data_IF_051944939056
#
_entry.id   IF_051944939056
#
_cell.length_a   1.000
_cell.length_b   1.000
_cell.length_c   1.000
_cell.angle_alpha   90.00
_cell.angle_beta   90.00
_cell.angle_gamma   90.00
#
_symmetry.space_group_name_H-M   'P 1'
#
loop_
_entity.id
_entity.type
_entity.pdbx_description
1 polymer ?
#
# COMPACT_ATOMS: atom_id res chain seq x y z
N UNK A 1 16.34 17.23 -48.50
CA UNK A 1 15.06 16.65 -47.85
C UNK A 1 15.69 16.08 -46.27
N UNK A 2 15.17 16.94 -45.19
CA UNK A 2 15.10 16.18 -44.22
C UNK A 2 14.33 15.56 -43.15
N UNK A 3 14.11 14.11 -42.60
CA UNK A 3 13.29 13.62 -41.80
C UNK A 3 12.54 13.86 -41.30
N UNK A 4 11.43 13.94 -40.62
CA UNK A 4 10.21 14.49 -40.06
C UNK A 4 10.83 14.02 -38.78
N UNK A 5 10.32 14.45 -37.86
CA UNK A 5 10.65 14.55 -36.33
C UNK A 5 8.90 14.46 -36.07
N UNK A 6 8.76 12.79 -35.81
CA UNK A 6 7.59 12.39 -35.07
C UNK A 6 7.44 13.04 -34.02
N UNK A 7 6.56 14.28 -33.01
CA UNK A 7 6.26 14.42 -32.14
C UNK A 7 5.63 12.79 -31.36
N UNK A 8 6.12 12.14 -30.65
CA UNK A 8 5.45 11.59 -29.37
C UNK A 8 4.96 12.86 -28.62
N UNK A 9 3.89 12.47 -28.28
CA UNK A 9 3.04 13.59 -27.22
C UNK A 9 3.73 12.62 -25.78
N UNK A 10 4.76 13.80 -25.64
CA UNK A 10 4.74 13.29 -23.53
C UNK A 10 4.04 14.06 -23.67
N UNK A 11 2.67 12.92 -22.40
CA UNK A 11 1.57 13.89 -21.50
C UNK A 11 2.25 14.47 -20.82
N UNK A 12 1.71 15.72 -20.28
CA UNK A 12 2.11 16.64 -19.84
C UNK A 12 3.02 16.21 -18.40
N UNK A 13 4.52 16.55 -18.20
CA UNK A 13 5.23 16.54 -16.72
C UNK A 13 4.40 17.20 -16.09
N UNK A 14 3.35 16.89 -15.00
CA UNK A 14 3.04 17.59 -14.02
C UNK A 14 3.92 17.82 -13.10
N UNK A 15 4.20 18.95 -12.86
CA UNK A 15 5.43 19.79 -11.50
C UNK A 15 4.71 19.26 -9.80
N UNK A 16 4.50 17.48 -9.97
CA UNK A 16 4.03 16.87 -9.09
C UNK A 16 5.08 16.46 -7.42
N UNK A 17 5.39 16.64 -6.18
CA UNK A 17 5.61 15.79 -5.20
C UNK A 17 4.92 14.64 -5.35
N UNK A 18 5.67 13.79 -5.19
CA UNK A 18 5.31 12.36 -4.42
C UNK A 18 6.17 12.19 -3.22
N UNK A 19 4.78 11.51 -2.66
CA UNK A 19 5.54 10.54 -1.32
C UNK A 19 4.78 9.31 -1.13
N UNK A 20 6.39 8.34 -1.39
CA UNK A 20 5.90 7.05 -1.09
C UNK A 20 6.32 6.60 0.25
N UNK A 21 5.27 5.77 0.88
CA UNK A 21 5.15 5.10 1.88
C UNK A 21 4.79 3.58 2.34
N UNK A 22 4.56 3.24 1.21
CA UNK A 22 4.43 2.00 0.80
C UNK A 22 6.00 1.26 0.35
N UNK A 23 6.77 0.43 1.24
CA UNK A 23 8.00 -0.19 0.46
C UNK A 23 9.01 0.53 1.72
N UNK A 24 8.62 1.56 2.20
CA UNK A 24 9.56 2.71 2.59
C UNK A 24 8.68 3.82 2.41
N UNK A 25 9.91 5.17 3.14
CA UNK A 25 9.80 6.07 3.14
C UNK A 25 10.43 7.14 1.77
N UNK A 26 10.33 8.16 1.02
CA UNK A 26 10.85 8.86 -0.06
C UNK A 26 9.93 9.94 -0.91
N UNK A 27 10.76 10.73 -0.52
CA UNK A 27 9.89 12.42 -1.12
C UNK A 27 10.78 12.55 -2.29
N UNK A 28 10.19 12.61 -3.54
CA UNK A 28 10.32 13.05 -4.78
C UNK A 28 9.74 14.72 -5.29
N UNK A 29 10.22 15.16 -6.07
CA UNK A 29 10.05 16.34 -6.63
C UNK A 29 10.61 16.60 -8.27
N UNK A 30 9.34 16.33 -9.46
CA UNK A 30 9.35 15.88 -10.20
C UNK A 30 10.50 15.13 -10.89
N UNK A 31 10.56 14.01 -9.56
CA UNK A 31 11.44 12.99 -10.40
C UNK A 31 12.60 12.85 -8.97
N UNK A 32 12.70 13.89 -8.64
CA UNK A 32 14.53 13.67 -8.04
C UNK A 32 13.83 13.84 -6.64
N UNK A 33 14.72 12.25 -5.96
CA UNK A 33 14.44 12.63 -4.43
C UNK A 33 14.96 14.10 -3.89
N UNK A 34 14.46 14.39 -2.89
CA UNK A 34 14.37 15.42 -1.76
C UNK A 34 14.80 14.49 -0.42
N UNK A 35 16.17 14.91 0.28
CA UNK A 35 16.76 14.93 1.22
C UNK A 35 15.49 15.51 2.32
N UNK A 36 15.39 14.47 3.37
CA UNK A 36 14.94 15.51 4.28
C UNK A 36 15.09 14.35 5.59
N UNK A 37 15.55 15.25 7.15
CA UNK A 37 15.75 14.61 8.23
C UNK A 37 14.42 13.73 8.49
N UNK A 38 14.94 12.73 9.27
CA UNK A 38 14.09 11.39 9.64
C UNK A 38 12.82 12.08 10.17
N UNK A 39 12.81 13.54 11.36
CA UNK A 39 11.69 14.17 11.85
C UNK A 39 10.74 14.80 11.01
N UNK A 40 11.34 15.27 9.52
CA UNK A 40 10.32 15.76 8.54
C UNK A 40 9.65 14.95 7.96
N UNK A 41 10.43 13.93 7.94
CA UNK A 41 9.98 12.40 7.32
C UNK A 41 8.86 12.12 7.87
N UNK A 42 8.60 11.67 9.22
CA UNK A 42 7.85 11.41 10.59
C UNK A 42 7.08 12.23 10.51
N UNK A 43 6.99 13.47 10.33
CA UNK A 43 5.92 15.02 9.64
C UNK A 43 4.91 14.57 8.97
N UNK A 44 5.48 14.16 7.58
CA UNK A 44 5.07 14.30 6.39
C UNK A 44 3.97 12.91 6.26
N UNK A 45 5.03 12.15 6.51
CA UNK A 45 3.51 10.38 6.83
C UNK A 45 2.65 10.64 7.41
N UNK A 46 3.06 11.07 8.26
CA UNK A 46 1.87 11.47 9.52
C UNK A 46 0.44 12.49 9.18
N UNK A 47 1.08 12.94 8.63
CA UNK A 47 0.29 14.40 8.18
C UNK A 47 -0.60 13.78 6.82
N UNK A 48 0.49 12.48 5.83
CA UNK A 48 -0.47 11.83 4.80
C UNK A 48 -1.13 10.59 5.22
N UNK A 49 -1.23 10.29 6.53
CA UNK A 49 -2.34 9.46 6.97
C UNK A 49 -3.72 9.70 7.56
N UNK A 50 -3.38 10.97 7.43
CA UNK A 50 -5.33 11.65 7.56
C UNK A 50 -5.18 12.74 6.33
N UNK A 51 -6.68 12.16 5.87
CA UNK A 51 -7.64 12.87 4.94
C UNK A 51 -7.96 14.40 5.47
N UNK A 52 -7.62 14.93 6.55
CA UNK A 52 -8.36 15.89 7.19
C UNK A 52 -7.12 16.81 7.46
N UNK A 53 -7.25 18.15 7.81
CA UNK A 53 -6.35 19.37 8.83
C UNK A 53 -6.17 18.37 9.99
N UNK A 54 -5.06 18.27 10.29
CA UNK A 54 -4.96 17.82 11.70
C UNK A 54 -4.32 18.71 12.86
N UNK A 55 -4.65 19.17 13.95
CA UNK A 55 -4.41 20.10 15.12
C UNK A 55 -3.35 20.07 15.53
N UNK A 56 -2.34 21.27 15.27
CA UNK A 56 -0.80 21.31 15.68
C UNK A 56 -0.18 21.01 16.71
N UNK A 57 -1.60 20.93 17.79
CA UNK A 57 -0.87 20.54 19.48
C UNK A 57 -0.99 18.80 19.21
N UNK A 58 -2.10 18.43 18.73
CA UNK A 58 -2.35 16.93 18.64
C UNK A 58 -0.91 16.54 17.72
N UNK A 59 -0.53 17.04 16.68
CA UNK A 59 0.70 16.52 15.82
C UNK A 59 1.88 16.69 16.65
N UNK A 60 2.34 17.52 17.94
CA UNK A 60 3.77 17.93 18.21
C UNK A 60 3.43 16.94 19.39
N UNK A 61 2.02 16.33 20.33
CA UNK A 61 2.35 15.84 21.11
C UNK A 61 2.73 14.11 20.54
N UNK A 62 1.82 13.76 19.51
CA UNK A 62 1.95 12.43 18.91
C UNK A 62 3.23 12.15 18.54
N UNK A 63 3.84 13.36 17.43
CA UNK A 63 5.30 12.48 16.98
C UNK A 63 6.45 13.16 18.11
N UNK A 64 6.47 13.57 19.39
CA UNK A 64 7.53 14.24 20.13
C UNK A 64 6.66 13.70 21.31
N UNK A 65 6.04 12.67 21.99
CA UNK A 65 5.47 12.13 22.76
C UNK A 65 6.48 12.39 24.17
N UNK A 66 7.60 11.84 24.38
CA UNK A 66 8.36 11.85 25.55
C UNK A 66 8.90 13.16 26.05
N UNK A 67 8.22 14.77 25.42
CA UNK A 67 8.60 15.96 25.72
C UNK A 67 7.60 16.53 26.35
N UNK A 68 8.19 17.56 26.94
CA UNK A 68 7.02 18.44 27.41
C UNK A 68 6.22 19.76 25.84
N UNK A 69 4.46 19.76 25.98
CA UNK A 69 4.32 20.61 25.41
C UNK A 69 4.85 21.42 24.91
N UNK A 70 5.56 22.48 25.46
CA UNK A 70 6.84 23.25 24.94
C UNK A 70 7.77 23.16 24.24
N UNK A 71 8.63 22.12 24.65
CA UNK A 71 9.36 21.68 23.50
C UNK A 71 8.79 20.75 22.18
N UNK A 72 7.77 20.23 22.75
CA UNK A 72 7.27 19.39 21.24
C UNK A 72 6.71 20.57 20.37
N UNK A 73 6.29 21.46 20.58
CA UNK A 73 5.46 23.00 19.90
C UNK A 73 7.31 22.90 18.93
N UNK A 74 8.05 23.74 19.87
CA UNK A 74 9.54 24.18 19.17
C UNK A 74 9.66 23.20 18.41
N UNK A 75 9.64 21.83 18.51
CA UNK A 75 10.74 21.12 17.58
C UNK A 75 9.76 20.94 16.41
N UNK A 76 8.06 21.25 16.25
CA UNK A 76 7.29 20.65 15.21
C UNK A 76 7.75 22.46 14.49
N UNK A 77 8.00 23.59 15.02
CA UNK A 77 8.22 24.59 14.54
C UNK A 77 9.80 24.64 13.46
N UNK A 78 10.34 23.96 14.35
CA UNK A 78 11.78 23.79 13.42
C UNK A 78 12.30 22.88 12.40
N UNK A 79 10.63 21.50 12.53
CA UNK A 79 11.00 20.56 11.28
C UNK A 79 9.85 21.32 10.21
N UNK A 80 9.05 22.12 10.56
CA UNK A 80 8.16 23.05 9.62
C UNK A 80 9.23 23.50 8.71
N UNK A 81 10.09 24.33 9.45
CA UNK A 81 10.91 25.35 8.69
C UNK A 81 12.54 24.47 7.76
N UNK A 82 12.37 23.31 8.55
CA UNK A 82 13.39 22.18 8.06
C UNK A 82 12.75 21.97 6.29
N UNK A 83 11.85 21.82 6.35
CA UNK A 83 10.64 21.40 5.54
C UNK A 83 10.48 22.24 4.22
N UNK A 84 10.33 23.58 4.31
CA UNK A 84 10.04 24.60 4.00
C UNK A 84 11.19 25.12 2.96
N UNK A 85 12.59 25.03 3.76
CA UNK A 85 13.92 24.80 3.23
C UNK A 85 14.58 24.18 2.16
N UNK A 86 13.51 22.85 2.04
CA UNK A 86 13.57 21.75 1.34
C UNK A 86 13.14 21.84 0.09
N UNK A 87 11.67 21.74 0.19
CA UNK A 87 10.53 22.12 -0.74
C UNK A 87 9.12 22.88 -0.13
N UNK A 88 8.84 23.82 -1.06
CA UNK A 88 7.58 24.65 -0.53
C UNK A 88 6.69 23.92 -0.93
N UNK A 89 5.40 24.36 -0.13
CA UNK A 89 3.89 23.80 -0.02
C UNK A 89 3.85 22.34 0.26
N UNK A 90 4.96 21.47 0.46
CA UNK A 90 4.48 20.24 0.98
C UNK A 90 3.78 19.91 2.41
N UNK A 91 3.66 21.39 3.29
CA UNK A 91 2.94 21.34 4.28
C UNK A 91 1.66 22.43 4.28
N UNK A 92 0.35 22.37 4.03
CA UNK A 92 -0.48 23.21 4.31
C UNK A 92 -0.86 23.64 5.59
N UNK A 93 -0.66 24.86 6.21
CA UNK A 93 -0.59 25.26 7.90
C UNK A 93 -1.70 26.85 7.39
N UNK A 94 -2.21 26.66 8.78
CA UNK A 94 -2.55 27.52 9.38
C UNK A 94 -2.89 28.04 11.06
N UNK A 95 -3.09 28.90 11.47
CA UNK A 95 -3.30 29.37 12.77
C UNK A 95 -2.86 27.92 13.61
N UNK A 96 -3.87 26.84 13.79
CA UNK A 96 -4.16 25.76 14.58
C UNK A 96 -4.41 24.65 14.15
N UNK A 97 -3.62 24.79 12.65
CA UNK A 97 -3.88 23.21 12.12
C UNK A 97 -3.23 23.04 10.72
N UNK A 98 -3.08 21.79 10.33
CA UNK A 98 -1.99 21.18 9.29
C UNK A 98 -2.06 20.34 8.49
N UNK A 99 -2.11 20.13 6.96
CA UNK A 99 -2.09 19.16 6.61
C UNK A 99 -1.29 18.82 5.29
N UNK A 100 -1.30 18.01 4.57
CA UNK A 100 -0.58 18.00 3.73
C UNK A 100 -0.76 18.61 2.30
N UNK A 101 0.17 19.30 1.79
CA UNK A 101 -0.24 20.14 -0.01
C UNK A 101 -0.96 19.31 -0.34
N UNK A 102 -2.31 20.01 -1.38
CA UNK A 102 -2.34 19.47 -2.04
C UNK A 102 -2.28 18.49 -3.68
N UNK A 103 -1.21 19.42 -3.85
CA UNK A 103 -0.27 18.94 -4.68
C UNK A 103 0.28 17.52 -4.18
N UNK A 104 0.46 16.89 -3.56
CA UNK A 104 1.22 16.10 -3.17
C UNK A 104 0.46 14.68 -3.89
N UNK A 105 0.94 13.93 -4.17
CA UNK A 105 0.67 12.58 -4.33
C UNK A 105 1.12 11.52 -3.29
N UNK A 106 0.13 10.61 -3.17
CA UNK A 106 0.83 9.73 -1.98
C UNK A 106 0.07 7.98 -2.32
N UNK A 107 1.23 7.47 -2.36
CA UNK A 107 0.98 6.06 -3.12
C UNK A 107 0.26 5.33 -2.20
N UNK A 108 0.48 5.76 -0.80
CA UNK A 108 -0.87 4.82 -0.48
C UNK A 108 -2.47 5.18 -0.50
N UNK A 109 -2.20 6.55 -0.62
CA UNK A 109 -3.87 7.04 -1.13
C UNK A 109 -4.42 6.40 -2.52
N UNK A 110 -3.05 6.54 -3.66
CA UNK A 110 -3.31 5.90 -4.91
C UNK A 110 -4.04 4.49 -5.20
N UNK A 111 -3.26 3.73 -3.84
CA UNK A 111 -3.54 1.93 -3.33
C UNK A 111 -5.08 1.71 -2.84
N UNK A 112 -4.90 2.69 -1.65
CA UNK A 112 -6.31 2.98 -1.19
C UNK A 112 -7.83 3.28 -2.09
N UNK A 113 -7.74 3.90 -3.05
CA UNK A 113 -8.54 4.22 -3.76
C UNK A 113 -8.30 2.98 -5.25
N UNK A 114 -7.30 2.49 -5.58
CA UNK A 114 -7.46 1.12 -6.17
C UNK A 114 -8.34 -0.09 -5.72
N UNK A 115 -7.81 0.03 -4.05
CA UNK A 115 -8.50 -1.06 -3.30
C UNK A 115 -10.33 -1.26 -3.23
N UNK A 116 -10.41 0.24 -3.08
CA UNK A 116 -12.19 0.60 -2.86
C UNK A 116 -12.12 0.52 -4.58
N UNK A 117 -12.31 0.83 -5.06
CA UNK A 117 -12.66 0.60 -6.73
C UNK A 117 -13.07 -0.76 -7.03
N UNK A 118 -12.05 -1.91 -6.72
CA UNK A 118 -11.82 -3.23 -6.65
C UNK A 118 -13.40 -3.66 -5.63
N UNK A 119 -13.67 -3.01 -4.67
CA UNK A 119 -14.30 -3.57 -3.57
C UNK A 119 -16.47 -2.62 -3.83
N UNK A 120 -16.07 -2.32 -4.80
CA UNK A 120 -17.31 -2.11 -5.66
C UNK A 120 -18.01 -2.93 -6.19
N UNK A 121 -19.55 -3.05 -5.81
CA UNK A 121 -19.82 -3.38 -6.71
C UNK A 121 -20.36 -3.79 -7.73
N UNK A 122 -19.84 -4.55 -8.66
CA UNK A 122 -20.33 -4.40 -10.51
C UNK A 122 -18.78 -3.19 -10.74
N UNK A 123 -18.16 -2.80 -9.88
CA UNK A 123 -16.90 -2.05 -10.25
C UNK A 123 -15.79 -3.49 -10.95
N UNK A 124 -15.11 -2.51 -11.94
CA UNK A 124 -14.28 -3.35 -13.00
C UNK A 124 -13.10 -2.38 -11.93
N UNK A 125 -11.76 -2.83 -11.70
CA UNK A 125 -10.69 -2.60 -11.94
C UNK A 125 -10.35 -1.37 -12.86
N UNK A 126 -9.61 -0.19 -13.15
CA UNK A 126 -8.90 0.53 -14.54
C UNK A 126 -8.21 -0.22 -14.21
N UNK A 127 -7.44 0.28 -15.77
CA UNK A 127 -6.01 -0.13 -16.37
C UNK A 127 -5.21 0.55 -14.99
N UNK A 128 -3.77 -0.23 -14.83
CA UNK A 128 -3.02 0.03 -13.21
C UNK A 128 -3.63 -0.92 -12.31
N UNK A 129 -4.51 -0.25 -11.48
CA UNK A 129 -5.14 -0.92 -10.32
C UNK A 129 -4.84 -1.94 -9.77
N UNK A 130 -4.80 -3.10 -10.55
CA UNK A 130 -4.11 -4.57 -10.23
C UNK A 130 -2.56 -4.55 -10.24
N UNK A 131 -2.19 -3.69 -11.17
CA UNK A 131 -0.65 -3.78 -10.72
C UNK A 131 -0.02 -2.86 -9.38
N UNK A 132 -0.43 -1.38 -9.26
CA UNK A 132 -0.53 -1.29 -7.79
C UNK A 132 -1.14 -2.04 -6.44
N UNK A 133 -1.92 -2.99 -6.40
CA UNK A 133 -2.44 -3.54 -5.66
C UNK A 133 -1.64 -4.61 -5.32
N UNK A 134 -0.90 -5.24 -6.37
CA UNK A 134 0.72 -6.27 -6.43
C UNK A 134 1.55 -6.06 -5.70
N UNK A 135 1.57 -5.03 -6.32
CA UNK A 135 3.17 -4.53 -6.04
C UNK A 135 3.22 -3.32 -4.31
N UNK A 136 1.60 -2.77 -4.01
CA UNK A 136 2.11 -2.51 -3.16
C UNK A 136 2.84 -3.05 -1.85
N UNK A 137 3.68 -2.58 -1.19
CA UNK A 137 4.38 -3.45 0.12
C UNK A 137 3.95 -3.06 1.36
N UNK A 138 4.34 -3.40 2.36
CA UNK A 138 3.70 -2.81 3.62
C UNK A 138 4.72 -1.52 3.70
N UNK A 139 2.74 -0.73 4.88
CA UNK A 139 3.62 0.43 4.97
C UNK A 139 4.40 0.92 6.03
N UNK A 140 5.38 1.76 5.48
CA UNK A 140 6.86 1.85 6.09
C UNK A 140 7.54 0.92 6.95
N UNK A 141 7.60 -0.02 6.03
CA UNK A 141 7.96 -1.01 6.85
C UNK A 141 9.08 -1.68 8.38
N UNK A 142 9.96 -0.50 8.08
CA UNK A 142 11.22 0.48 8.86
C UNK A 142 11.21 1.01 10.05
N UNK A 143 10.16 1.74 10.20
CA UNK A 143 9.52 2.24 11.28
C UNK A 143 8.73 1.34 12.39
N UNK A 144 9.02 1.88 13.69
CA UNK A 144 8.12 1.36 15.23
C UNK A 144 7.35 2.09 15.70
N UNK A 145 6.76 3.79 15.14
CA UNK A 145 5.74 4.81 15.70
C UNK A 145 4.09 3.82 15.88
N UNK A 146 3.84 3.68 17.34
CA UNK A 146 2.85 3.36 17.57
C UNK A 146 1.72 3.54 16.85
N UNK A 147 1.62 5.18 16.45
CA UNK A 147 0.79 5.85 15.59
C UNK A 147 0.50 5.50 14.40
N UNK A 148 1.78 4.14 13.96
CA UNK A 148 1.59 3.24 12.22
C UNK A 148 1.11 2.25 12.49
N UNK A 149 1.31 1.68 13.95
CA UNK A 149 0.55 0.25 13.51
C UNK A 149 -1.09 0.21 13.35
N UNK A 150 -1.79 1.42 13.32
CA UNK A 150 -3.19 0.89 13.13
C UNK A 150 -3.29 1.26 11.61
N UNK A 151 -2.79 2.08 11.06
CA UNK A 151 -2.78 2.40 9.81
C UNK A 151 -2.03 1.59 8.85
N UNK A 152 -1.19 1.08 8.85
CA UNK A 152 -0.81 -0.26 8.55
C UNK A 152 -1.91 -1.45 8.69
N UNK A 153 -2.58 -1.96 9.95
CA UNK A 153 -3.35 -3.09 9.75
C UNK A 153 -4.32 -2.98 9.04
N UNK A 154 -5.14 -1.22 8.89
CA UNK A 154 -6.28 -1.10 8.66
C UNK A 154 -5.71 -0.92 6.20
N UNK A 155 -4.93 -0.68 6.28
CA UNK A 155 -4.13 -0.24 4.75
C UNK A 155 -3.92 -2.22 4.37
N UNK A 156 -3.65 -3.05 4.94
CA UNK A 156 -3.10 -4.09 4.86
C UNK A 156 -4.43 -5.10 5.16
N UNK A 157 -5.65 -4.37 5.50
CA UNK A 157 -6.70 -5.54 5.65
C UNK A 157 -7.62 -5.11 4.12
N UNK A 158 -7.62 -4.02 4.26
CA UNK A 158 -8.21 -3.42 2.83
C UNK A 158 -7.69 -3.75 1.70
N UNK A 159 -5.99 -4.01 1.43
CA UNK A 159 -5.93 -4.38 0.53
C UNK A 159 -5.98 -6.17 0.35
N UNK A 160 -6.11 -6.91 1.15
CA UNK A 160 -5.71 -8.35 1.20
C UNK A 160 -7.83 -8.38 0.69
N UNK A 161 -9.01 -7.38 1.32
CA UNK A 161 -10.03 -7.91 0.86
C UNK A 161 -10.39 -7.29 -0.73
N UNK A 162 -9.20 -6.65 -1.06
CA UNK A 162 -9.53 -6.06 -2.21
C UNK A 162 -8.45 -6.73 -3.69
N UNK A 163 -7.58 -7.87 -3.06
CA UNK A 163 -7.19 -8.88 -3.74
C UNK A 163 -7.77 -10.17 -3.61
N UNK A 164 -8.76 -10.26 -2.57
CA UNK A 164 -8.86 -11.49 -2.60
C UNK A 164 -10.76 -11.21 -3.66
N UNK A 165 -11.56 -10.25 -3.99
CA UNK A 165 -12.54 -10.10 -4.68
C UNK A 165 -11.97 -10.28 -6.33
N UNK A 166 -10.59 -9.33 -6.51
CA UNK A 166 -10.04 -9.30 -8.01
C UNK A 166 -9.65 -10.91 -8.54
N UNK A 167 -9.01 -11.71 -7.25
CA UNK A 167 -8.81 -12.80 -7.80
C UNK A 167 -10.19 -13.82 -8.23
N UNK A 168 -11.22 -13.08 -7.34
CA UNK A 168 -12.76 -14.46 -7.29
C UNK A 168 -13.55 -13.69 -8.94
N UNK A 169 -13.15 -12.62 -9.17
CA UNK A 169 -13.58 -11.63 -10.30
C UNK A 169 -12.97 -12.63 -11.45
N UNK A 170 -11.56 -12.25 -11.23
CA UNK A 170 -10.91 -12.60 -12.63
C UNK A 170 -11.09 -14.35 -12.82
N UNK A 171 -10.94 -14.68 -11.88
CA UNK A 171 -11.69 -16.46 -11.84
C UNK A 171 -12.76 -17.11 -12.48
N UNK A 172 -13.66 -15.95 -12.29
CA UNK A 172 -15.12 -16.22 -12.66
C UNK A 172 -15.21 -15.25 -14.59
N UNK A 173 -14.33 -14.90 -14.66
CA UNK A 173 -14.23 -14.52 -16.16
C UNK A 173 -13.58 -15.33 -16.82
N UNK A 174 -12.68 -16.38 -16.57
CA UNK A 174 -12.39 -17.24 -17.20
C UNK A 174 -10.76 -16.79 -17.24
N UNK A 175 -10.00 -15.31 -16.41
CA UNK A 175 -9.11 -15.05 -16.76
C UNK A 175 -8.00 -15.50 -15.69
N UNK A 176 -7.71 -16.95 -15.82
CA UNK A 176 -6.65 -17.41 -14.40
C UNK A 176 -5.49 -17.05 -14.03
N UNK A 177 -5.03 -16.22 -15.47
CA UNK A 177 -3.58 -15.79 -15.43
C UNK A 177 -3.57 -14.61 -14.30
N UNK A 178 -4.68 -13.59 -14.66
CA UNK A 178 -4.50 -12.64 -13.89
C UNK A 178 -5.14 -13.11 -12.36
N UNK A 179 -6.28 -14.07 -11.71
CA UNK A 179 -6.40 -14.64 -10.38
C UNK A 179 -5.42 -14.96 -10.03
N UNK A 180 -4.02 -16.18 -10.84
CA UNK A 180 -2.64 -16.37 -10.03
C UNK A 180 -2.19 -15.30 -9.53
N UNK A 181 -1.98 -14.54 -10.49
CA UNK A 181 -1.22 -13.05 -9.84
C UNK A 181 -1.44 -12.47 -8.89
N UNK A 182 -3.06 -12.12 -8.85
CA UNK A 182 -3.57 -11.44 -7.71
C UNK A 182 -3.37 -12.28 -6.33
N UNK A 183 -3.86 -13.69 -6.75
CA UNK A 183 -3.40 -14.69 -5.45
C UNK A 183 -2.32 -14.34 -5.04
N UNK A 184 -0.79 -14.42 -5.59
CA UNK A 184 0.32 -14.66 -5.27
C UNK A 184 0.40 -13.81 -4.46
N UNK A 185 -0.10 -12.14 -4.99
CA UNK A 185 0.13 -10.88 -4.26
C UNK A 185 -0.80 -11.25 -2.62
N UNK A 186 -1.78 -11.74 -2.75
CA UNK A 186 -2.67 -12.19 -1.30
C UNK A 186 -2.14 -12.67 -0.60
N UNK A 187 -1.24 -14.01 -0.73
CA UNK A 187 -0.88 -14.91 -0.44
C UNK A 187 0.93 -14.08 0.21
N UNK A 188 1.49 -13.61 -0.52
CA UNK A 188 2.44 -12.94 -0.23
C UNK A 188 2.26 -11.75 1.27
N UNK A 189 1.22 -11.37 1.17
CA UNK A 189 0.49 -10.03 1.94
C UNK A 189 0.33 -10.49 3.08
N UNK A 190 -0.29 -12.01 3.25
CA UNK A 190 -0.46 -12.34 4.60
C UNK A 190 -0.23 -14.09 4.03
N UNK A 191 1.01 -13.86 4.69
CA UNK A 191 1.11 -15.83 4.19
C UNK A 191 0.10 -17.12 4.97
N UNK A 192 -0.44 -16.46 6.06
CA UNK A 192 -1.05 -17.07 6.99
C UNK A 192 -2.47 -17.16 6.90
N UNK A 193 -3.01 -16.61 5.86
CA UNK A 193 -4.06 -16.35 5.55
C UNK A 193 -4.76 -17.80 4.41
N UNK A 194 -5.37 -18.76 5.19
CA UNK A 194 -5.98 -19.85 4.44
C UNK A 194 -6.83 -19.19 3.22
N UNK A 195 -7.91 -18.40 3.21
CA UNK A 195 -8.45 -17.54 1.69
C UNK A 195 -7.37 -17.47 0.91
N UNK A 196 -6.75 -16.65 0.62
CA UNK A 196 -5.56 -16.51 -0.07
C UNK A 196 -5.24 -17.16 -0.45
N UNK A 197 -4.56 -18.70 0.17
CA UNK A 197 -4.03 -20.04 -0.55
C UNK A 197 -5.47 -20.81 -1.42
N UNK A 198 -6.37 -20.50 -0.57
CA UNK A 198 -7.20 -21.45 -1.02
C UNK A 198 -7.70 -21.18 -2.36
N UNK A 199 -7.90 -19.69 -2.81
CA UNK A 199 -8.27 -18.54 -4.18
C UNK A 199 -7.15 -19.31 -4.85
N UNK A 200 -5.63 -19.29 -4.66
CA UNK A 200 -4.91 -19.21 -5.54
C UNK A 200 -4.46 -20.84 -6.35
N UNK A 201 -4.94 -21.51 -5.09
CA UNK A 201 -4.53 -23.17 -5.90
C UNK A 201 -6.28 -23.19 -6.35
N UNK A 202 -7.42 -22.80 -6.29
CA UNK A 202 -8.42 -22.84 -7.45
C UNK A 202 -8.14 -22.37 -8.46
N UNK A 203 -7.74 -20.97 -8.56
CA UNK A 203 -7.42 -20.20 -9.85
C UNK A 203 -6.23 -21.47 -10.62
N UNK A 204 -5.37 -22.07 -10.10
CA UNK A 204 -4.24 -23.02 -10.68
C UNK A 204 -4.64 -23.97 -11.07
N UNK A 205 -5.86 -24.93 -10.24
CA UNK A 205 -7.05 -26.13 -10.89
C UNK A 205 -7.70 -25.80 -11.99
N UNK A 206 -8.35 -24.38 -11.97
CA UNK A 206 -8.76 -23.96 -13.32
C UNK A 206 -8.89 -23.86 -13.90
N UNK A 207 -7.09 -23.03 -14.56
CA UNK A 207 -6.02 -22.83 -15.22
C UNK A 207 -5.62 -24.69 -15.89
N UNK A 208 -5.94 -25.73 -15.05
CA UNK A 208 -4.76 -26.60 -15.37
C UNK A 208 -3.55 -27.01 -14.74
N UNK A 209 -3.39 -26.21 -13.88
CA UNK A 209 -2.23 -26.22 -13.12
C UNK A 209 -2.13 -27.22 -12.21
N UNK A 210 -2.57 -28.45 -11.92
CA UNK A 210 -2.39 -29.70 -11.03
C UNK A 210 -1.32 -29.70 -9.96
N UNK A 211 -0.39 -29.82 -10.71
CA UNK A 211 0.95 -29.91 -9.94
C UNK A 211 1.49 -28.39 -9.30
N UNK A 212 1.01 -27.20 -9.81
CA UNK A 212 1.34 -25.92 -8.66
C UNK A 212 0.35 -25.80 -7.39
N UNK A 213 -1.11 -26.38 -7.86
CA UNK A 213 -2.21 -26.27 -6.52
C UNK A 213 -1.80 -27.36 -5.24
N UNK A 214 -0.98 -28.81 -6.37
CA UNK A 214 -0.77 -29.53 -4.76
C UNK A 214 0.70 -29.16 -4.36
N UNK A 215 1.53 -27.95 -4.67
CA UNK A 215 3.10 -27.77 -4.51
C UNK A 215 2.46 -26.21 -3.37
N UNK A 216 1.39 -25.75 -3.71
CA UNK A 216 0.49 -24.55 -3.46
C UNK A 216 0.38 -24.97 -1.50
N UNK A 217 -0.20 -26.23 -1.93
CA UNK A 217 -1.09 -26.76 -0.44
C UNK A 217 -0.01 -27.15 0.34
N UNK A 218 0.91 -28.38 -0.53
CA UNK A 218 1.95 -28.87 0.55
C UNK A 218 2.61 -27.58 1.14
N UNK A 219 3.15 -26.44 0.64
CA UNK A 219 3.95 -25.63 1.18
C UNK A 219 3.05 -24.66 2.50
N UNK A 220 1.81 -24.81 1.90
CA UNK A 220 1.03 -23.99 2.95
C UNK A 220 0.72 -25.13 4.27
N UNK A 221 0.70 -26.05 4.17
CA UNK A 221 0.42 -26.91 4.90
C UNK A 221 1.46 -27.15 5.97
N UNK A 222 2.94 -27.21 5.47
CA UNK A 222 3.74 -26.82 6.25
C UNK A 222 4.06 -25.68 6.99
N UNK A 223 3.76 -24.43 6.40
CA UNK A 223 4.03 -23.26 7.00
C UNK A 223 2.98 -23.34 8.12
N UNK A 224 1.64 -23.59 8.28
CA UNK A 224 0.55 -23.83 9.37
C UNK A 224 1.20 -24.61 10.26
N UNK A 225 1.60 -25.97 9.95
CA UNK A 225 2.15 -26.98 10.77
C UNK A 225 3.44 -26.07 12.01
N UNK A 226 4.33 -25.40 11.23
CA UNK A 226 5.23 -24.94 11.78
C UNK A 226 5.26 -23.68 12.57
N UNK A 227 3.88 -22.83 12.44
CA UNK A 227 3.73 -21.36 12.62
C UNK A 227 2.98 -21.71 13.78
N UNK A 228 1.82 -22.81 13.65
CA UNK A 228 0.45 -22.43 14.15
C UNK A 228 0.45 -23.72 14.52
N UNK A 229 0.87 -24.66 14.68
CA UNK A 229 0.58 -26.42 14.92
C UNK A 229 -0.96 -26.54 14.56
N UNK A 230 -1.42 -25.94 13.54
CA UNK A 230 -2.39 -26.92 13.15
C UNK A 230 -2.76 -27.40 11.66
N UNK A 231 -3.30 -28.15 11.29
CA UNK A 231 -3.67 -28.46 9.50
C UNK A 231 -4.65 -27.23 9.11
N UNK A 232 -4.31 -27.38 7.92
CA UNK A 232 -5.76 -26.32 7.00
C UNK A 232 -7.11 -27.44 7.05
N UNK A 233 -7.73 -26.63 6.72
CA UNK A 233 -9.44 -26.54 7.00
C UNK A 233 -9.65 -27.86 6.15
N UNK A 234 -10.37 -28.70 5.98
CA UNK A 234 -11.38 -29.59 5.30
C UNK A 234 -11.16 -29.27 3.89
N UNK A 235 -11.70 -27.69 3.75
CA UNK A 235 -12.42 -27.15 2.50
C UNK A 235 -11.24 -27.24 1.61
N UNK A 236 -9.90 -26.42 2.27
CA UNK A 236 -8.76 -26.66 1.73
C UNK A 236 -8.08 -27.96 1.15
N UNK A 237 -8.63 -28.87 1.87
CA UNK A 237 -8.06 -30.38 1.99
C UNK A 237 -8.65 -30.85 0.59
N UNK A 238 -10.26 -31.18 0.66
CA UNK A 238 -10.93 -31.34 -0.62
C UNK A 238 -10.70 -30.97 -1.89
N UNK A 239 -9.83 -29.92 -1.85
CA UNK A 239 -9.58 -29.05 -3.29
C UNK A 239 -8.03 -29.69 -4.26
N UNK A 240 -7.30 -30.54 -2.85
CA UNK A 240 -6.08 -30.99 -3.35
C UNK A 240 -6.35 -33.15 -3.83
N UNK A 241 -7.35 -33.54 -2.92
CA UNK A 241 -8.14 -34.69 -2.16
C UNK A 241 -7.56 -35.86 -3.97
N UNK A 242 -8.36 -35.09 -4.92
CA UNK A 242 -9.02 -35.93 -5.88
C UNK A 242 -7.66 -36.01 -6.99
N UNK A 243 -6.63 -35.33 -7.03
CA UNK A 243 -5.56 -35.20 -8.15
C UNK A 243 -4.33 -35.89 -7.99
#
# INVERSE_FOLDING_TARGET
MPPTILQTGTDAAASGVTLDLLCGFQARQNGCVIELPHTAQRLLAFLALHDRPVQRAHVAGTLWIDSSEEHAQAALRTTLWRIRQRAQDLVATTATAMALGRHVSVDLHNAGECARRALRWGGSPRSGDVAVLCEAGDLLPDWYDDWLAIERERFRQLRLLALDALCEDFREQGRYRDAIVVGMASVAAEPLRESAHRALIRAHLEAGNRGEAVRGYELFRSLLQDQLGVSPTPELQALVLPL
#
